data_IF_108865183772
#
_entry.id   IF_108865183772
#
_cell.length_a   1.000
_cell.length_b   1.000
_cell.length_c   1.000
_cell.angle_alpha   90.00
_cell.angle_beta   90.00
_cell.angle_gamma   90.00
#
_symmetry.space_group_name_H-M   'P 1'
#
loop_
_entity.id
_entity.type
_entity.pdbx_description
1 polymer ?
#
# COMPACT_ATOMS: atom_id res chain seq x y z
N UNK A 1 -15.65 9.91 39.97
CA UNK A 1 -15.59 9.54 38.59
C UNK A 1 -15.70 8.02 38.16
N UNK A 2 -16.66 8.10 37.16
CA UNK A 2 -16.74 6.54 36.68
C UNK A 2 -15.97 5.48 36.13
N UNK A 3 -16.32 4.59 35.69
CA UNK A 3 -15.63 3.35 35.17
C UNK A 3 -15.88 3.59 33.97
N UNK A 4 -16.55 3.90 33.12
CA UNK A 4 -17.21 4.53 31.90
C UNK A 4 -16.07 5.72 31.40
N UNK A 5 -16.24 6.71 32.27
CA UNK A 5 -14.99 7.84 32.42
C UNK A 5 -13.66 7.68 32.47
N UNK A 6 -13.45 7.04 32.80
CA UNK A 6 -11.95 6.29 32.65
C UNK A 6 -11.46 5.89 31.80
N UNK A 7 -12.31 5.22 30.78
CA UNK A 7 -12.22 4.21 29.74
C UNK A 7 -12.03 5.18 28.96
N UNK A 8 -12.84 6.09 28.70
CA UNK A 8 -13.43 7.64 27.85
C UNK A 8 -12.01 7.82 27.88
N UNK A 9 -11.33 8.62 28.81
CA UNK A 9 -10.05 9.22 29.42
C UNK A 9 -8.85 8.57 29.05
N UNK A 10 -9.02 7.37 28.45
CA UNK A 10 -7.83 6.33 28.42
C UNK A 10 -7.82 6.15 26.59
N UNK A 11 -9.12 6.27 26.38
CA UNK A 11 -9.35 5.66 24.79
C UNK A 11 -8.45 7.11 24.14
N UNK A 12 -9.56 8.42 24.78
CA UNK A 12 -8.69 10.03 24.26
C UNK A 12 -6.93 9.98 24.31
N UNK A 13 -6.57 9.64 25.20
CA UNK A 13 -5.01 9.50 25.69
C UNK A 13 -4.08 8.50 24.45
N UNK A 14 -4.58 7.46 24.65
CA UNK A 14 -4.14 6.78 23.71
C UNK A 14 -4.61 7.35 22.48
N UNK A 15 -5.44 7.81 21.86
CA UNK A 15 -5.78 8.28 20.10
C UNK A 15 -5.09 9.76 20.44
N UNK A 16 -4.96 10.48 20.67
CA UNK A 16 -3.47 11.69 21.23
C UNK A 16 -1.77 11.00 21.33
N UNK A 17 -1.87 10.07 21.76
CA UNK A 17 -0.27 9.45 21.68
C UNK A 17 -0.01 8.43 20.19
N UNK A 18 -0.93 8.51 19.53
CA UNK A 18 -1.53 7.63 18.34
C UNK A 18 -1.05 8.61 16.79
N UNK A 19 -1.85 9.71 17.11
CA UNK A 19 -1.57 10.97 16.23
C UNK A 19 -0.37 12.06 16.83
N UNK A 20 0.33 12.04 17.93
CA UNK A 20 1.54 12.46 18.08
C UNK A 20 2.61 11.36 16.86
N UNK A 21 2.56 10.49 17.32
CA UNK A 21 3.60 9.47 16.71
C UNK A 21 3.61 9.30 15.10
N UNK A 22 2.39 9.45 14.96
CA UNK A 22 2.28 9.74 13.35
C UNK A 22 2.26 10.83 12.78
N UNK A 23 2.17 12.13 13.71
CA UNK A 23 2.68 13.36 13.19
C UNK A 23 4.31 13.27 13.16
N UNK A 24 4.79 13.00 14.20
CA UNK A 24 6.43 12.41 14.68
C UNK A 24 7.18 11.65 13.36
N UNK A 25 6.58 10.47 12.85
CA UNK A 25 6.39 9.87 11.88
C UNK A 25 6.88 10.51 10.51
N UNK A 26 5.51 11.54 9.92
CA UNK A 26 5.43 12.40 9.04
C UNK A 26 7.08 13.28 8.88
N UNK A 27 7.01 14.02 10.16
CA UNK A 27 7.71 15.15 10.29
C UNK A 27 9.40 14.34 10.16
N UNK A 28 9.24 13.54 10.50
CA UNK A 28 10.56 12.77 9.93
C UNK A 28 11.11 12.17 8.49
N UNK A 29 10.32 11.80 7.55
CA UNK A 29 10.08 11.62 6.19
C UNK A 29 10.95 12.69 5.69
N UNK A 30 11.91 12.15 5.18
CA UNK A 30 12.45 12.96 3.40
C UNK A 30 11.98 13.16 2.74
N UNK A 31 10.62 12.17 2.17
CA UNK A 31 9.77 12.30 1.32
C UNK A 31 8.26 12.54 1.94
N UNK A 32 7.43 13.56 0.81
CA UNK A 32 6.33 14.61 1.48
C UNK A 32 5.46 13.02 1.30
N UNK A 33 4.21 12.81 1.10
CA UNK A 33 3.54 11.79 1.19
C UNK A 33 3.23 11.19 -0.95
N UNK A 34 2.83 12.54 -1.37
CA UNK A 34 2.91 12.44 -2.80
C UNK A 34 4.13 12.19 -3.30
N UNK A 35 5.52 12.53 -3.14
CA UNK A 35 6.71 11.89 -3.17
C UNK A 35 6.74 10.35 -3.09
N UNK A 36 6.35 9.78 -1.92
CA UNK A 36 5.88 8.66 -1.40
C UNK A 36 5.54 7.39 -2.21
N UNK A 37 4.00 8.54 -2.92
CA UNK A 37 3.37 7.60 -3.91
C UNK A 37 3.97 7.25 -5.21
N UNK A 38 4.53 8.13 -5.99
CA UNK A 38 5.39 7.69 -6.73
C UNK A 38 6.55 7.69 -6.32
N UNK A 39 6.79 7.23 -5.80
CA UNK A 39 8.51 5.93 -5.04
C UNK A 39 7.70 4.65 -5.53
N UNK A 40 6.33 4.59 -5.02
CA UNK A 40 5.54 3.19 -4.56
C UNK A 40 5.40 2.79 -5.88
N UNK A 41 4.95 3.79 -6.82
CA UNK A 41 4.37 3.33 -8.40
C UNK A 41 5.53 3.04 -9.03
N UNK A 42 6.92 3.53 -9.34
CA UNK A 42 8.00 3.36 -10.04
C UNK A 42 8.56 2.02 -9.42
N UNK A 43 8.59 2.24 -8.04
CA UNK A 43 9.24 0.83 -7.19
C UNK A 43 8.47 -0.73 -7.83
N UNK A 44 7.00 -0.31 -7.72
CA UNK A 44 6.27 -1.44 -7.60
C UNK A 44 6.04 -1.93 -9.01
N UNK A 45 5.91 -0.88 -10.47
CA UNK A 45 6.07 -1.39 -11.56
C UNK A 45 7.33 -2.09 -11.37
N UNK A 46 8.69 -1.85 -10.98
CA UNK A 46 9.70 -2.41 -11.57
C UNK A 46 9.85 -3.50 -10.90
N UNK A 47 9.55 -4.03 -9.89
CA UNK A 47 9.53 -5.39 -8.87
C UNK A 47 8.28 -5.91 -9.63
N UNK A 48 7.24 -5.21 -10.41
CA UNK A 48 6.43 -6.57 -11.33
C UNK A 48 6.65 -6.98 -12.05
N UNK A 49 7.84 -5.96 -13.10
CA UNK A 49 8.48 -6.65 -14.26
C UNK A 49 9.56 -6.82 -14.34
N UNK A 50 10.69 -6.50 -13.20
CA UNK A 50 11.71 -7.31 -13.77
C UNK A 50 12.03 -8.47 -12.35
N UNK A 51 11.38 -8.27 -11.27
CA UNK A 51 11.57 -9.26 -10.52
C UNK A 51 11.96 -7.99 -9.24
N UNK A 52 12.02 -8.79 -8.02
CA UNK A 52 12.61 -8.03 -6.81
C UNK A 52 14.24 -8.84 -6.53
N UNK A 53 15.13 -7.87 -5.90
CA UNK A 53 16.36 -8.47 -5.38
C UNK A 53 15.79 -7.87 -3.88
N UNK A 54 17.20 -8.99 -2.87
CA UNK A 54 16.84 -8.30 -1.24
C UNK A 54 17.60 -7.09 -0.84
N UNK A 55 17.60 -6.27 -2.02
CA UNK A 55 18.46 -4.93 -2.17
C UNK A 55 17.26 -3.21 -2.14
N UNK A 56 17.73 -2.21 -2.40
CA UNK A 56 17.36 -0.79 -2.95
C UNK A 56 17.29 -0.19 -4.01
N UNK A 57 17.40 -1.24 -5.03
CA UNK A 57 18.15 -1.07 -6.64
C UNK A 57 17.24 0.18 -7.15
N UNK A 58 16.15 -0.30 -7.34
CA UNK A 58 14.60 0.12 -7.35
C UNK A 58 14.71 1.87 -6.84
N UNK A 59 14.33 1.84 -5.51
CA UNK A 59 14.36 3.03 -4.68
C UNK A 59 16.08 3.93 -4.97
N UNK A 60 16.62 3.12 -4.78
CA UNK A 60 18.22 4.32 -4.94
C UNK A 60 18.23 5.00 -6.41
N UNK A 61 17.62 4.25 -7.31
CA UNK A 61 17.38 4.46 -8.60
C UNK A 61 16.44 5.90 -9.06
N UNK A 62 15.00 5.74 -8.08
CA UNK A 62 14.17 6.62 -8.30
C UNK A 62 15.02 8.08 -7.32
N UNK A 63 15.38 8.02 -6.25
CA UNK A 63 16.10 8.85 -5.35
C UNK A 63 17.24 9.84 -6.35
N UNK A 64 17.94 8.89 -6.45
CA UNK A 64 18.88 9.57 -7.50
C UNK A 64 18.34 10.64 -8.48
N UNK A 65 17.54 9.85 -9.53
CA UNK A 65 16.77 10.42 -10.74
C UNK A 65 15.97 12.53 -9.80
N UNK A 66 15.56 12.27 -9.05
CA UNK A 66 15.15 13.43 -8.24
C UNK A 66 15.58 13.74 -7.43
N UNK A 67 17.15 13.63 -7.12
CA UNK A 67 17.75 14.08 -6.21
C UNK A 67 17.27 14.53 -4.47
N UNK A 68 16.87 12.93 -4.24
CA UNK A 68 16.74 12.84 -2.61
C UNK A 68 17.77 12.66 -2.11
N UNK A 69 18.12 12.78 -0.94
CA UNK A 69 18.92 12.12 -0.25
C UNK A 69 18.91 10.48 0.36
N UNK A 70 19.77 9.82 -0.38
CA UNK A 70 19.48 8.02 -0.44
C UNK A 70 19.78 7.59 0.98
N UNK A 71 20.86 8.50 1.90
CA UNK A 71 20.95 8.05 3.06
C UNK A 71 19.55 8.46 4.38
N UNK A 72 19.70 9.22 4.16
CA UNK A 72 18.30 9.68 4.82
C UNK A 72 16.86 9.09 4.78
N UNK A 73 16.83 8.98 3.16
CA UNK A 73 15.15 8.19 2.98
C UNK A 73 16.17 6.69 3.44
N UNK A 74 16.76 6.19 3.47
CA UNK A 74 17.14 4.72 4.29
C UNK A 74 17.28 4.53 5.17
N UNK A 75 17.65 5.17 6.15
CA UNK A 75 17.61 5.80 7.39
C UNK A 75 15.72 5.57 7.56
N UNK A 76 15.38 6.59 7.34
CA UNK A 76 13.81 6.81 7.41
C UNK A 76 13.00 5.20 7.54
N UNK A 77 13.56 4.62 5.83
CA UNK A 77 12.43 3.58 5.78
C UNK A 77 13.48 2.03 6.71
N UNK A 78 14.49 1.98 7.53
CA UNK A 78 14.56 1.43 8.36
C UNK A 78 14.43 1.80 9.71
N UNK A 79 13.84 2.90 10.52
CA UNK A 79 13.16 3.06 11.08
C UNK A 79 12.02 2.34 11.08
N UNK A 80 11.39 2.14 10.38
CA UNK A 80 10.08 2.02 9.97
C UNK A 80 9.99 0.68 9.39
N UNK A 81 10.73 -0.25 9.53
CA UNK A 81 11.08 -1.73 9.29
C UNK A 81 11.27 -2.52 7.93
N UNK A 82 11.33 -0.97 6.55
CA UNK A 82 11.09 -1.37 5.71
C UNK A 82 12.99 -1.85 5.23
N UNK A 83 13.17 -2.94 4.74
CA UNK A 83 14.71 -3.55 4.51
C UNK A 83 14.85 -3.70 2.84
N UNK A 84 14.47 -3.56 1.95
CA UNK A 84 14.16 -3.52 0.50
C UNK A 84 13.21 -2.75 -0.26
N UNK A 85 13.22 -3.17 -1.50
CA UNK A 85 12.07 -2.43 -2.58
C UNK A 85 10.82 -3.77 -2.01
N UNK A 86 10.86 -4.94 -2.20
CA UNK A 86 9.76 -5.72 -1.48
C UNK A 86 9.22 -5.17 -0.67
N UNK A 87 9.99 -5.16 1.07
CA UNK A 87 8.68 -4.69 1.75
C UNK A 87 8.47 -3.23 1.61
N UNK A 88 9.31 -2.66 0.75
CA UNK A 88 8.65 -1.07 0.59
C UNK A 88 7.69 -1.10 0.00
N UNK A 89 7.18 -2.08 -0.97
CA UNK A 89 5.66 -2.24 -1.29
C UNK A 89 5.00 -2.92 -0.92
N UNK A 90 5.14 -3.48 0.32
CA UNK A 90 4.41 -4.45 1.06
C UNK A 90 3.64 -3.22 2.61
N UNK A 91 5.23 -2.60 2.80
CA UNK A 91 4.73 -2.00 4.28
C UNK A 91 4.98 -0.34 4.33
N UNK A 92 5.54 0.46 2.97
CA UNK A 92 5.45 1.74 2.49
C UNK A 92 4.34 2.26 2.48
N UNK A 93 3.11 1.58 2.69
CA UNK A 93 1.17 2.08 2.43
C UNK A 93 1.50 3.18 3.02
N UNK A 94 1.49 4.10 2.59
CA UNK A 94 1.15 5.98 2.82
C UNK A 94 0.49 6.21 3.83
N UNK A 95 -0.89 5.61 4.05
CA UNK A 95 -1.39 5.56 5.19
C UNK A 95 -0.85 5.74 6.72
N UNK A 96 -0.13 4.06 6.50
CA UNK A 96 0.89 3.73 7.97
C UNK A 96 1.96 4.87 7.75
N UNK A 97 2.37 5.18 7.27
CA UNK A 97 3.52 6.33 7.20
C UNK A 97 3.29 7.51 7.44
N UNK A 98 2.06 8.54 7.11
CA UNK A 98 1.56 9.74 6.70
C UNK A 98 0.08 9.54 7.49
N UNK A 99 -0.47 8.79 7.68
CA UNK A 99 -1.86 8.53 7.88
C UNK A 99 -2.94 9.31 7.21
N UNK A 100 -4.08 9.58 8.01
CA UNK A 100 -5.08 9.68 6.73
C UNK A 100 -5.04 10.57 5.71
N UNK A 101 -5.23 10.64 4.19
CA UNK A 101 -5.27 11.62 3.33
C UNK A 101 -6.69 12.05 3.38
N UNK A 102 -7.08 13.11 2.63
CA UNK A 102 -8.43 13.57 2.46
C UNK A 102 -8.83 12.94 0.59
N UNK A 103 -8.39 12.42 0.27
CA UNK A 103 -7.94 11.28 -1.13
C UNK A 103 -7.61 10.17 -0.98
N UNK A 104 -8.72 9.43 -0.68
CA UNK A 104 -9.31 8.10 -0.76
C UNK A 104 -8.00 7.04 -2.29
N UNK A 105 -7.92 7.77 -3.54
CA UNK A 105 -7.33 7.38 -4.36
C UNK A 105 -5.88 7.05 -4.21
N UNK A 106 -5.07 7.77 -3.12
CA UNK A 106 -4.19 6.97 -2.28
C UNK A 106 -3.68 5.88 -1.92
N UNK A 107 -5.07 4.98 -1.69
CA UNK A 107 -4.98 3.33 -1.06
C UNK A 107 -5.39 2.71 -2.14
N UNK A 108 -6.25 2.92 -3.08
CA UNK A 108 -6.93 1.98 -4.40
C UNK A 108 -7.69 2.69 -5.82
N UNK A 109 -6.47 3.00 -6.52
CA UNK A 109 -6.72 3.50 -7.70
C UNK A 109 -7.83 3.21 -8.42
N UNK A 110 -8.83 2.54 -8.46
CA UNK A 110 -10.37 2.61 -8.88
C UNK A 110 -11.45 2.77 -7.61
N UNK A 111 -12.47 2.45 -8.16
CA UNK A 111 -13.62 2.76 -7.19
C UNK A 111 -14.11 1.47 -7.07
N UNK A 112 -14.54 1.67 -5.50
CA UNK A 112 -15.73 0.67 -4.80
C UNK A 112 -16.16 -0.75 -5.64
N UNK A 113 -17.15 0.28 -6.86
CA UNK A 113 -17.94 -0.79 -7.45
C UNK A 113 -17.03 -1.41 -9.00
N UNK A 114 -15.88 -1.21 -9.19
CA UNK A 114 -14.85 -2.08 -9.80
C UNK A 114 -14.23 -2.85 -8.99
N UNK A 115 -13.52 -2.61 -8.11
CA UNK A 115 -13.11 -3.67 -6.51
C UNK A 115 -14.18 -4.35 -6.45
N UNK A 116 -14.89 -4.50 -6.16
CA UNK A 116 -16.15 -5.26 -6.25
C UNK A 116 -16.27 -6.09 -7.21
N UNK A 117 -16.49 -5.68 -8.20
CA UNK A 117 -16.74 -6.43 -10.18
C UNK A 117 -15.61 -7.20 -9.86
N UNK A 118 -14.09 -7.00 -9.79
CA UNK A 118 -13.03 -7.31 -9.36
C UNK A 118 -13.30 -8.64 -9.14
N UNK A 119 -13.22 -8.40 -7.66
CA UNK A 119 -13.06 -9.88 -6.96
C UNK A 119 -14.04 -10.70 -7.11
N UNK A 120 -15.33 -10.54 -7.83
CA UNK A 120 -16.41 -11.35 -8.03
C UNK A 120 -16.10 -12.26 -8.95
N UNK A 121 -15.83 -11.04 -10.17
CA UNK A 121 -15.00 -12.02 -11.38
C UNK A 121 -14.19 -12.82 -11.27
N UNK A 122 -13.05 -12.44 -10.08
CA UNK A 122 -11.71 -13.18 -10.03
C UNK A 122 -12.26 -14.71 -8.58
N UNK A 123 -12.69 -14.78 -7.99
CA UNK A 123 -13.60 -15.65 -7.35
C UNK A 123 -14.07 -16.88 -8.61
N UNK A 124 -15.11 -16.39 -9.31
CA UNK A 124 -15.30 -17.17 -10.27
C UNK A 124 -14.50 -17.49 -11.28
N UNK A 125 -13.67 -17.02 -11.70
CA UNK A 125 -12.49 -17.17 -12.39
C UNK A 125 -11.36 -18.54 -12.01
N UNK A 126 -11.01 -18.24 -10.87
CA UNK A 126 -10.21 -18.99 -9.54
C UNK A 126 -10.71 -20.58 -8.94
N UNK A 127 -12.14 -20.22 -9.05
CA UNK A 127 -12.98 -21.76 -8.56
C UNK A 127 -12.91 -22.72 -10.23
N UNK A 128 -12.90 -21.68 -11.41
CA UNK A 128 -13.11 -22.57 -12.58
C UNK A 128 -11.55 -23.16 -13.03
N UNK A 129 -10.72 -22.54 -12.76
CA UNK A 129 -8.97 -22.51 -13.31
C UNK A 129 -8.16 -22.70 -12.47
N UNK A 130 -8.50 -22.48 -11.38
CA UNK A 130 -7.25 -22.49 -10.01
C UNK A 130 -6.80 -21.31 -10.33
N UNK A 131 -5.40 -21.42 -9.11
CA UNK A 131 -4.76 -20.22 -8.99
C UNK A 131 -3.44 -20.66 -9.53
N UNK A 132 -2.62 -19.46 -10.67
CA UNK A 132 -1.14 -19.70 -10.64
C UNK A 132 -0.43 -19.15 -10.10
N UNK A 133 -0.59 -18.73 -8.52
CA UNK A 133 0.42 -17.64 -7.90
C UNK A 133 0.72 -16.80 -7.96
N UNK A 134 -0.11 -15.82 -9.31
CA UNK A 134 0.01 -14.89 -9.73
C UNK A 134 -0.45 -14.07 -9.79
N UNK A 135 -0.79 -12.67 -10.40
CA UNK A 135 -1.98 -11.73 -10.80
C UNK A 135 -2.21 -11.66 -12.27
N UNK A 136 -1.78 -12.84 -12.86
CA UNK A 136 -2.49 -13.00 -14.02
C UNK A 136 -4.02 -12.46 -14.71
N UNK A 137 -4.90 -13.07 -14.07
CA UNK A 137 -6.10 -12.69 -14.22
C UNK A 137 -6.47 -11.78 -13.77
N UNK A 138 -5.87 -11.18 -12.79
CA UNK A 138 -6.11 -9.48 -11.91
C UNK A 138 -6.05 -8.53 -13.10
N UNK A 139 -4.64 -9.22 -13.81
CA UNK A 139 -3.80 -7.82 -15.09
C UNK A 139 -4.97 -7.83 -16.12
N UNK A 140 -5.44 -8.57 -16.73
CA UNK A 140 -6.66 -9.25 -17.54
C UNK A 140 -7.99 -8.74 -17.41
N UNK A 141 -8.15 -8.23 -15.68
CA UNK A 141 -9.77 -7.63 -15.72
C UNK A 141 -9.46 -6.31 -15.71
N UNK A 142 -8.69 -5.70 -15.16
CA UNK A 142 -7.79 -4.38 -14.88
C UNK A 142 -7.42 -3.89 -16.22
N UNK A 143 -7.01 -4.61 -17.43
CA UNK A 143 -7.25 -4.06 -18.51
C UNK A 143 -8.29 -4.08 -19.70
N UNK A 144 -9.04 -4.94 -19.11
CA UNK A 144 -10.25 -5.10 -20.07
C UNK A 144 -11.30 -3.90 -19.08
N UNK A 145 -11.22 -3.43 -18.38
CA UNK A 145 -11.96 -2.05 -17.40
C UNK A 145 -11.37 -1.10 -17.60
N UNK A 146 -10.28 -1.05 -18.46
CA UNK A 146 -9.48 0.36 -18.30
C UNK A 146 -8.96 1.08 -17.34
N UNK A 147 -8.97 0.24 -16.62
CA UNK A 147 -8.11 0.50 -14.62
C UNK A 147 -6.57 0.58 -14.80
N UNK A 148 -6.30 1.37 -13.70
CA UNK A 148 -4.87 1.72 -13.54
C UNK A 148 -4.32 0.51 -13.26
N UNK A 149 -3.06 -0.58 -13.95
CA UNK A 149 -2.67 -1.40 -13.75
C UNK A 149 -1.94 -1.55 -12.72
N UNK A 150 -1.14 -1.19 -12.59
CA UNK A 150 0.32 -1.00 -11.74
C UNK A 150 -0.01 -0.49 -10.45
N UNK A 151 -0.76 0.98 -10.31
CA UNK A 151 -1.37 1.30 -8.73
C UNK A 151 -2.20 0.32 -8.50
N UNK A 152 -2.72 -0.35 -9.28
CA UNK A 152 -4.20 -0.76 -8.53
C UNK A 152 -3.35 -2.20 -7.87
N UNK A 153 -2.51 -3.02 -8.99
CA UNK A 153 -1.98 -4.23 -8.39
C UNK A 153 -0.93 -4.18 -6.82
N UNK A 154 -0.44 -2.65 -7.07
CA UNK A 154 0.74 -2.40 -5.80
C UNK A 154 -0.81 -1.92 -4.93
N UNK A 155 -1.79 -1.20 -4.54
CA UNK A 155 -2.64 -1.37 -3.67
C UNK A 155 -2.97 -2.89 -3.07
N UNK A 156 -3.27 -4.10 -3.98
CA UNK A 156 -3.63 -5.31 -3.82
C UNK A 156 -2.71 -5.55 -3.09
N UNK A 157 -1.91 -5.66 -3.24
CA UNK A 157 -0.23 -6.02 -2.54
C UNK A 157 -0.14 -5.79 -1.25
N UNK A 158 -0.50 -4.29 -0.80
CA UNK A 158 -0.67 -3.56 0.34
C UNK A 158 -1.68 -4.12 1.17
N UNK A 159 -2.65 -4.72 0.79
CA UNK A 159 -4.30 -5.31 1.08
C UNK A 159 -4.09 -6.70 1.21
N UNK A 160 -2.57 -7.04 1.05
CA UNK A 160 -2.31 -8.45 0.81
C UNK A 160 -2.95 -9.80 -0.23
N UNK A 161 -3.12 -8.65 -1.05
CA UNK A 161 -3.02 -9.77 -2.33
C UNK A 161 -2.47 -9.86 -3.25
N UNK A 162 -1.64 -10.65 -3.24
CA UNK A 162 -0.33 -11.03 -4.11
C UNK A 162 -0.50 -12.05 -4.95
N UNK A 163 -1.63 -12.94 -5.13
CA UNK A 163 -1.98 -13.64 -6.03
C UNK A 163 -3.29 -13.30 -6.37
N UNK A 164 -4.11 -13.80 -7.22
CA UNK A 164 -5.59 -13.76 -7.42
C UNK A 164 -5.81 -14.33 -6.81
N UNK A 165 -5.81 -15.68 -6.40
CA UNK A 165 -6.59 -16.21 -5.15
C UNK A 165 -6.29 -15.32 -3.76
N UNK A 166 -5.24 -14.59 -3.29
CA UNK A 166 -5.32 -13.88 -2.45
C UNK A 166 -6.02 -12.25 -2.37
N UNK A 167 -6.15 -12.36 -3.43
CA UNK A 167 -6.78 -10.58 -3.85
C UNK A 167 -8.32 -11.28 -3.29
N UNK A 168 -8.97 -12.23 -3.91
CA UNK A 168 -10.11 -12.74 -3.28
C UNK A 168 -10.64 -13.33 -1.78
N UNK A 169 -9.16 -13.10 -1.10
CA UNK A 169 -9.51 -13.77 0.10
C UNK A 169 -8.99 -12.79 1.09
N UNK A 170 -8.44 -11.77 1.06
CA UNK A 170 -7.91 -11.03 2.09
C UNK A 170 -8.28 -9.01 1.55
N UNK A 171 -8.68 -9.48 -0.14
CA UNK A 171 -9.04 -8.00 -0.09
C UNK A 171 -10.61 -7.51 0.23
N UNK A 172 -10.95 -6.81 1.46
CA UNK A 172 -12.18 -6.61 1.98
C UNK A 172 -12.60 -5.16 1.61
N UNK A 173 -13.30 -4.62 0.51
CA UNK A 173 -13.97 -3.20 0.05
C UNK A 173 -14.12 -2.78 1.12
N UNK A 174 -14.73 -3.21 2.51
CA UNK A 174 -15.14 -2.56 3.41
C UNK A 174 -14.37 -1.63 4.13
N UNK A 175 -13.07 -2.66 4.28
CA UNK A 175 -11.76 -1.96 4.89
C UNK A 175 -10.80 -0.86 4.07
N UNK A 176 -11.51 -0.52 2.86
CA UNK A 176 -10.53 0.30 2.01
C UNK A 176 -11.78 1.47 1.55
N UNK A 177 -12.55 1.02 1.85
CA UNK A 177 -13.94 2.13 1.58
C UNK A 177 -14.95 1.92 2.18
N UNK A 178 -14.80 3.60 3.35
CA UNK A 178 -15.98 3.75 4.71
C UNK A 178 -17.40 4.18 4.00
#
# INVERSE_FOLDING_TARGET
MSKKDKKRKRAAAIKAEVARREKDRRDRSPLSRDEMLNLLDFVGEKVMVEGHSHDFSFTLQWLNSKGFNEEETLKFFADEKIQDDWSLCIEGDPYSLFGPSETRFSWMPIEQPQLESLIEWLDDEVLKKGCDHDLTLTKQWLQANNCPVHPTLMALLAHGGGCDCEVVLNVEPEGIYP
#
